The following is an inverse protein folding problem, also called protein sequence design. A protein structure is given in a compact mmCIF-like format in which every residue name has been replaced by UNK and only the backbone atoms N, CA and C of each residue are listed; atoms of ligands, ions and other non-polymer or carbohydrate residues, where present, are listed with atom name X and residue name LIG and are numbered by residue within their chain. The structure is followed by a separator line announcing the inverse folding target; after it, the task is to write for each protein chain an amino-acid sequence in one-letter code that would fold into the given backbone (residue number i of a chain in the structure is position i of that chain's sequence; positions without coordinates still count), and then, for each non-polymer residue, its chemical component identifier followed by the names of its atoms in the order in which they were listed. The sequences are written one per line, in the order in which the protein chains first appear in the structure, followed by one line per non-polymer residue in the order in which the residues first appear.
data_IF_267256445025
#
_entry.id   IF_267256445025
#
_cell.length_a   1.000
_cell.length_b   1.000
_cell.length_c   1.000
_cell.angle_alpha   90.00
_cell.angle_beta   90.00
_cell.angle_gamma   90.00
#
_symmetry.space_group_name_H-M   'P 1'
#
loop_
_entity.id
_entity.type
_entity.pdbx_description
1 polymer ?
#
# COMPACT_ATOMS: atom_id res chain seq x y z
N UNK A 1 20.20 31.80 -16.63
CA UNK A 1 20.15 32.22 -16.06
C UNK A 1 19.24 31.26 -14.96
N UNK A 2 19.49 30.37 -14.12
CA UNK A 2 19.02 29.70 -13.33
C UNK A 2 17.65 29.50 -12.58
N UNK A 3 16.67 28.49 -12.86
CA UNK A 3 15.64 28.40 -11.22
C UNK A 3 16.14 26.84 -11.35
N UNK A 4 16.41 26.19 -9.99
CA UNK A 4 16.31 24.49 -9.35
C UNK A 4 14.83 24.44 -8.99
N UNK A 5 14.37 23.22 -8.94
CA UNK A 5 14.06 23.31 -7.70
C UNK A 5 12.78 22.58 -7.66
N UNK A 6 12.55 21.03 -6.99
CA UNK A 6 12.05 20.06 -6.12
C UNK A 6 10.17 19.81 -6.21
N UNK A 7 9.83 18.52 -6.30
CA UNK A 7 9.66 18.22 -4.75
C UNK A 7 9.29 16.77 -5.43
N UNK A 8 9.65 16.01 -4.61
CA UNK A 8 9.46 14.26 -4.21
C UNK A 8 8.14 14.50 -2.91
N UNK A 9 7.08 14.82 -3.93
CA UNK A 9 5.70 14.39 -3.10
C UNK A 9 5.54 13.17 -3.06
N UNK A 10 5.84 12.50 -1.95
CA UNK A 10 4.82 11.28 -1.45
C UNK A 10 3.72 11.99 -0.72
N UNK A 11 2.82 12.69 -1.62
CA UNK A 11 1.36 12.98 -0.73
C UNK A 11 1.06 11.93 -0.37
N UNK A 12 1.22 12.21 1.57
CA UNK A 12 0.22 11.19 2.15
C UNK A 12 -1.15 11.49 2.08
N UNK A 13 -1.24 9.95 1.39
CA UNK A 13 -2.82 9.29 0.90
C UNK A 13 -3.89 9.80 2.36
N UNK A 14 -3.37 10.59 2.81
CA UNK A 14 -4.47 11.02 4.29
C UNK A 14 -5.68 11.63 4.16
N UNK A 15 -5.39 12.25 3.14
CA UNK A 15 -6.76 12.75 2.95
C UNK A 15 -7.63 12.63 1.03
N UNK A 16 -6.65 12.26 0.58
CA UNK A 16 -7.53 11.47 -0.50
C UNK A 16 -8.55 10.76 0.13
N UNK A 17 -9.75 11.44 0.27
CA UNK A 17 -11.03 10.29 0.08
C UNK A 17 -10.85 9.51 -0.75
N UNK A 18 -11.02 8.33 -0.51
CA UNK A 18 -10.94 7.40 -1.63
C UNK A 18 -12.35 6.99 -2.29
N UNK A 19 -12.74 7.77 -3.23
CA UNK A 19 -13.79 7.19 -3.84
C UNK A 19 -13.43 5.60 -3.70
N UNK A 20 -15.30 5.77 -2.80
CA UNK A 20 -15.03 4.26 -2.40
C UNK A 20 -15.42 3.37 -4.02
N UNK A 21 -14.35 2.31 -3.84
CA UNK A 21 -14.45 1.43 -5.13
C UNK A 21 -15.36 0.31 -4.27
N UNK A 22 -16.09 -0.40 -4.96
CA UNK A 22 -17.30 -0.82 -4.47
C UNK A 22 -16.80 -2.35 -3.97
N UNK A 23 -15.92 -2.05 -3.82
CA UNK A 23 -14.84 -3.36 -3.59
C UNK A 23 -13.71 -3.92 -3.24
N UNK A 24 -13.73 -3.01 -2.03
CA UNK A 24 -13.68 -2.68 -0.28
C UNK A 24 -13.96 -3.58 0.25
N UNK A 25 -14.44 -4.78 0.87
CA UNK A 25 -15.41 -5.22 1.66
C UNK A 25 -14.89 -4.77 3.28
N UNK A 26 -16.22 -4.59 3.64
CA UNK A 26 -16.28 -4.70 5.07
C UNK A 26 -15.28 -4.99 6.31
N UNK A 27 -14.91 -6.52 5.86
CA UNK A 27 -13.26 -7.47 6.56
C UNK A 27 -12.27 -6.83 6.66
N UNK A 28 -11.92 -5.96 4.75
CA UNK A 28 -10.74 -5.18 5.01
C UNK A 28 -10.45 -4.04 5.68
N UNK A 29 -11.90 -3.87 5.92
CA UNK A 29 -11.92 -2.10 6.60
C UNK A 29 -11.61 -2.49 8.39
N UNK A 30 -12.25 -3.52 8.42
CA UNK A 30 -11.93 -4.02 10.33
C UNK A 30 -10.30 -4.28 10.53
N UNK A 31 -9.72 -5.64 9.46
CA UNK A 31 -8.32 -5.55 9.56
C UNK A 31 -7.15 -4.58 9.14
N UNK A 32 -7.45 -3.63 8.72
CA UNK A 32 -6.75 -2.56 8.80
C UNK A 32 -6.87 -1.34 10.20
N UNK A 33 -8.58 -1.26 10.51
CA UNK A 33 -8.08 -1.03 11.88
C UNK A 33 -7.41 -1.77 13.19
N UNK A 34 -7.57 -3.06 12.95
CA UNK A 34 -6.30 -4.08 14.05
C UNK A 34 -4.89 -3.57 13.74
N UNK A 35 -4.69 -3.40 12.50
CA UNK A 35 -3.12 -2.73 12.33
C UNK A 35 -2.84 -1.70 12.69
N UNK A 36 -3.76 -0.46 12.85
CA UNK A 36 -3.25 0.60 13.30
C UNK A 36 -3.32 0.72 15.11
N UNK A 37 -3.42 -0.52 15.69
CA UNK A 37 -2.85 -0.86 16.60
C UNK A 37 -1.87 -1.52 17.07
N UNK A 38 -1.16 -2.00 16.08
CA UNK A 38 -0.15 -2.78 15.83
C UNK A 38 1.35 -2.19 15.13
N UNK A 39 0.97 -0.95 14.27
CA UNK A 39 1.36 -0.24 13.55
C UNK A 39 1.11 0.34 12.25
N UNK A 40 1.91 0.19 10.89
CA UNK A 40 1.80 0.46 9.85
C UNK A 40 1.63 -0.73 8.72
N UNK A 41 1.31 -0.77 7.68
CA UNK A 41 0.83 -1.83 6.82
C UNK A 41 0.37 -1.15 5.45
N UNK A 42 0.91 -1.96 4.43
CA UNK A 42 -0.05 -1.80 2.75
C UNK A 42 -0.46 -2.56 2.88
N UNK A 43 -2.29 -2.40 2.05
CA UNK A 43 -3.15 -2.96 1.50
C UNK A 43 -3.24 -2.83 -0.21
N UNK A 44 -3.44 -4.02 -0.61
CA UNK A 44 -3.68 -4.69 -1.90
C UNK A 44 -5.13 -4.01 -2.48
N UNK A 45 -5.58 -3.01 -2.82
CA UNK A 45 -6.97 -2.33 -3.20
C UNK A 45 -7.10 -2.51 -4.78
N UNK A 46 -6.60 -3.42 -5.78
CA UNK A 46 -6.65 -3.93 -7.00
C UNK A 46 -5.39 -4.86 -7.48
N UNK A 47 -6.09 -6.04 -8.09
CA UNK A 47 -5.66 -7.43 -8.64
C UNK A 47 -6.33 -8.29 -7.99
N UNK A 48 -5.88 -9.53 -8.65
CA UNK A 48 -5.94 -10.93 -7.83
C UNK A 48 -6.14 -10.96 -6.06
N UNK A 49 -5.24 -10.18 -5.96
CA UNK A 49 -4.91 -10.39 -4.23
C UNK A 49 -5.29 -8.98 -3.70
N UNK A 50 -6.82 -8.52 -3.73
CA UNK A 50 -7.33 -7.41 -3.68
C UNK A 50 -7.44 -8.05 -1.79
N UNK A 51 -7.31 -6.91 -0.55
CA UNK A 51 -7.08 -7.38 0.31
C UNK A 51 -5.92 -7.91 1.11
N UNK A 52 -5.23 -8.34 0.60
CA UNK A 52 -4.05 -8.72 1.40
C UNK A 52 -3.59 -7.41 2.13
N UNK A 53 -2.69 -7.99 3.33
CA UNK A 53 -2.15 -6.73 4.12
C UNK A 53 -0.86 -7.31 4.77
N UNK A 54 -0.25 -6.52 4.11
CA UNK A 54 1.60 -6.47 4.79
C UNK A 54 2.28 -5.51 5.61
N UNK A 55 2.44 -6.07 6.62
CA UNK A 55 2.87 -5.00 7.71
C UNK A 55 4.30 -4.54 7.52
N UNK A 56 4.52 -3.45 7.75
CA UNK A 56 5.39 -2.68 7.80
C UNK A 56 6.08 -2.82 9.49
N UNK A 57 7.38 -3.32 9.21
CA UNK A 57 8.27 -3.50 10.71
C UNK A 57 9.85 -3.81 10.10
N UNK A 58 10.09 -3.35 8.97
CA UNK A 58 11.14 -3.10 8.31
C UNK A 58 11.57 -1.66 7.94
N UNK A 59 12.84 -1.14 8.08
CA UNK A 59 13.15 -0.05 7.01
C UNK A 59 13.21 -0.23 5.66
N UNK A 60 13.47 -1.11 4.99
CA UNK A 60 13.41 -1.30 3.47
C UNK A 60 12.40 -2.82 3.35
N UNK A 61 12.03 -2.58 2.01
CA UNK A 61 11.27 -3.63 1.66
C UNK A 61 11.86 -3.65 -0.01
N UNK A 62 11.57 -4.99 -0.60
CA UNK A 62 11.36 -5.46 -1.95
C UNK A 62 10.41 -5.70 -2.04
N UNK A 63 9.86 -5.02 -3.68
CA UNK A 63 8.56 -4.87 -4.33
C UNK A 63 8.51 -5.72 -5.21
N UNK A 64 7.87 -6.33 -5.63
CA UNK A 64 7.70 -6.79 -7.32
C UNK A 64 7.95 -8.39 -7.81
N UNK A 65 7.64 -8.72 -8.58
CA UNK A 65 7.73 -10.23 -9.32
C UNK A 65 8.96 -11.02 -9.01
N UNK A 66 9.28 -10.65 -8.55
CA UNK A 66 10.71 -11.57 -7.80
C UNK A 66 10.27 -12.27 -6.58
N UNK A 67 10.44 -13.65 -6.82
CA UNK A 67 9.77 -14.91 -5.71
C UNK A 67 10.71 -14.38 -4.86
N UNK A 68 12.53 -13.81 -4.57
CA UNK A 68 12.99 -12.89 -2.98
C UNK A 68 12.36 -12.23 -2.65
N UNK A 69 11.50 -11.42 -3.14
CA UNK A 69 10.78 -9.70 -2.90
C UNK A 69 10.47 -9.86 -1.49
N UNK A 70 11.07 -9.05 -0.67
CA UNK A 70 9.54 -9.36 0.83
C UNK A 70 8.19 -9.30 0.49
N UNK A 71 7.49 -8.58 -0.65
CA UNK A 71 6.43 -8.02 -0.72
C UNK A 71 6.38 -8.77 -2.42
N UNK A 72 5.86 -10.10 -2.37
CA UNK A 72 5.54 -10.65 -4.09
C UNK A 72 4.44 -10.18 -4.31
N UNK A 73 4.45 -9.66 -5.51
CA UNK A 73 3.13 -9.10 -6.51
C UNK A 73 3.15 -10.34 -7.21
N UNK A 74 1.98 -10.92 -7.26
CA UNK A 74 2.25 -12.22 -8.47
C UNK A 74 0.81 -12.07 -9.55
N UNK A 75 1.24 -10.53 -9.93
CA UNK A 75 0.34 -9.82 -11.23
C UNK A 75 0.97 -11.07 -12.56
N UNK A 76 0.37 -11.83 -12.88
CA UNK A 76 0.47 -11.86 -14.30
C UNK A 76 -0.32 -11.74 -15.24
N UNK A 77 -0.38 -10.47 -15.60
CA UNK A 77 -0.64 -9.83 -17.04
C UNK A 77 -0.96 -10.51 -17.93
#
# INVERSE_FOLDING_TARGET
MELKSNNNKTEAIKDKKIEFVEEVSTDILEDIKKISDIGSGLVIIKGPNIGDIFLINKSKFTIGRNPESDIFLDDIT
#
